data_IF_361303640154
#
_entry.id   IF_361303640154
#
_cell.length_a   1.000
_cell.length_b   1.000
_cell.length_c   1.000
_cell.angle_alpha   90.00
_cell.angle_beta   90.00
_cell.angle_gamma   90.00
#
_symmetry.space_group_name_H-M   'P 1'
#
loop_
_entity.id
_entity.type
_entity.pdbx_description
1 polymer ?
#
# COMPACT_ATOMS: atom_id res chain seq x y z
N UNK A 1 -23.04 47.13 47.91
CA UNK A 1 -23.08 46.54 46.28
C UNK A 1 -22.34 45.53 46.46
N UNK A 2 -22.94 44.33 45.92
CA UNK A 2 -22.05 42.92 46.54
C UNK A 2 -21.65 42.60 44.90
N UNK A 3 -20.23 42.64 44.69
CA UNK A 3 -19.42 41.99 43.51
C UNK A 3 -19.80 40.53 43.42
N UNK A 4 -20.20 39.82 42.60
CA UNK A 4 -20.56 38.44 42.45
C UNK A 4 -19.21 38.90 41.41
N UNK A 5 -18.54 37.78 41.96
CA UNK A 5 -17.43 37.27 40.86
C UNK A 5 -17.81 35.92 39.91
N UNK A 6 -17.85 36.09 38.84
CA UNK A 6 -17.96 35.39 37.72
C UNK A 6 -17.19 34.54 37.33
N UNK A 7 -16.81 33.10 37.72
CA UNK A 7 -15.46 32.74 37.63
C UNK A 7 -15.98 31.70 35.95
N UNK A 8 -15.49 32.26 35.12
CA UNK A 8 -15.69 31.60 33.82
C UNK A 8 -14.53 30.56 33.43
N UNK A 9 -14.63 29.08 33.36
CA UNK A 9 -13.76 28.04 33.19
C UNK A 9 -13.86 27.95 32.03
N UNK A 10 -12.67 27.93 31.11
CA UNK A 10 -12.45 28.06 29.93
C UNK A 10 -11.38 26.86 29.99
N UNK A 11 -12.19 25.72 29.67
CA UNK A 11 -11.87 23.83 29.83
C UNK A 11 -11.13 23.71 27.89
N UNK A 12 -9.92 23.79 27.92
CA UNK A 12 -9.03 24.01 27.64
C UNK A 12 -9.02 21.92 26.79
N UNK A 13 -10.49 21.70 26.06
CA UNK A 13 -9.69 20.19 25.91
C UNK A 13 -9.04 19.97 24.57
N UNK A 14 -7.89 19.57 25.24
CA UNK A 14 -6.61 19.18 24.09
C UNK A 14 -6.90 17.81 23.35
N UNK A 15 -7.30 18.25 22.56
CA UNK A 15 -7.48 16.76 21.97
C UNK A 15 -6.18 16.08 21.23
N UNK A 16 -5.43 14.96 22.18
CA UNK A 16 -4.64 14.34 21.71
C UNK A 16 -5.20 13.64 19.88
N UNK A 17 -4.78 14.45 19.42
CA UNK A 17 -4.74 13.45 17.80
C UNK A 17 -3.62 12.57 18.11
N UNK A 18 -3.45 11.33 18.36
CA UNK A 18 -3.16 9.90 18.35
C UNK A 18 -2.91 9.74 16.97
N UNK A 19 -1.77 10.64 16.07
CA UNK A 19 -1.03 9.59 15.30
C UNK A 19 -0.70 8.58 15.45
N UNK A 20 -1.12 7.12 14.84
CA UNK A 20 -0.66 5.74 14.69
C UNK A 20 1.02 5.90 14.50
N UNK A 21 1.70 6.01 15.89
CA UNK A 21 3.41 5.23 14.87
C UNK A 21 3.91 4.33 14.46
N UNK A 22 4.85 4.28 13.44
CA UNK A 22 5.00 3.16 12.36
C UNK A 22 5.96 2.74 13.37
N UNK A 23 5.50 0.81 14.27
CA UNK A 23 6.49 0.38 14.48
C UNK A 23 7.93 0.04 14.38
N UNK A 24 8.95 0.35 15.13
CA UNK A 24 10.61 0.52 14.62
C UNK A 24 10.28 -0.45 14.18
N UNK A 25 10.38 -1.57 14.05
CA UNK A 25 10.44 -3.04 13.21
C UNK A 25 10.09 -2.89 11.70
N UNK A 26 9.14 -2.07 11.60
CA UNK A 26 8.22 -1.56 10.48
C UNK A 26 9.07 -0.42 9.74
N UNK A 27 9.81 0.39 10.44
CA UNK A 27 10.12 1.72 9.52
C UNK A 27 11.35 1.67 9.16
N UNK A 28 11.92 1.77 7.88
CA UNK A 28 13.23 1.67 7.38
C UNK A 28 13.99 3.01 7.76
N UNK A 29 13.35 4.19 8.28
CA UNK A 29 14.35 5.15 8.51
C UNK A 29 14.92 4.33 10.08
N UNK A 30 14.65 3.88 10.57
CA UNK A 30 15.34 3.66 12.10
C UNK A 30 15.86 2.09 11.78
N UNK A 31 15.05 0.64 11.19
CA UNK A 31 15.49 -0.61 10.89
C UNK A 31 15.98 -0.41 9.19
N UNK A 32 17.59 -0.34 9.48
CA UNK A 32 17.64 -0.59 7.69
C UNK A 32 18.13 -2.33 7.53
N UNK A 33 17.39 -3.05 7.97
CA UNK A 33 17.39 -4.17 7.23
C UNK A 33 16.07 -4.41 6.76
N UNK A 34 15.40 -3.56 6.82
CA UNK A 34 14.34 -3.36 5.92
C UNK A 34 14.14 -2.17 4.52
N UNK A 35 15.16 -1.53 5.09
CA UNK A 35 15.49 -0.30 3.29
C UNK A 35 15.89 -0.78 2.55
N UNK A 36 15.42 -0.89 1.27
CA UNK A 36 16.21 -1.41 -0.03
C UNK A 36 17.65 -0.52 -0.56
N UNK A 37 17.55 0.36 -0.01
CA UNK A 37 18.98 1.20 -0.21
C UNK A 37 20.17 0.76 0.63
N UNK A 38 19.85 0.35 1.77
CA UNK A 38 21.12 -0.66 2.85
C UNK A 38 21.05 -1.57 2.53
N UNK A 39 20.05 -2.52 2.30
CA UNK A 39 19.89 -4.12 2.07
C UNK A 39 20.03 -4.60 1.13
N UNK A 40 20.87 -5.23 0.60
CA UNK A 40 21.60 -5.29 -1.17
C UNK A 40 20.52 -6.60 -1.51
N UNK A 41 20.03 -7.08 -0.49
CA UNK A 41 18.99 -8.58 -0.16
C UNK A 41 17.99 -8.13 -0.95
N UNK A 42 17.03 -6.95 -0.38
CA UNK A 42 15.76 -6.45 -1.13
C UNK A 42 16.02 -5.29 -2.06
N UNK A 43 17.35 -4.97 -2.31
CA UNK A 43 17.42 -4.15 -3.16
C UNK A 43 17.40 -4.40 -4.56
N UNK A 44 16.55 -4.00 -5.43
CA UNK A 44 15.79 -4.59 -6.89
C UNK A 44 17.36 -4.31 -8.23
N UNK A 45 18.42 -2.84 -7.81
CA UNK A 45 19.66 -2.63 -8.91
C UNK A 45 20.57 -3.52 -8.20
N UNK A 46 20.21 -4.49 -6.74
CA UNK A 46 21.69 -5.42 -6.43
C UNK A 46 20.95 -6.91 -6.98
N UNK A 47 19.78 -7.25 -6.08
CA UNK A 47 19.34 -8.23 -6.46
C UNK A 47 18.45 -8.48 -7.70
N UNK A 48 19.22 -9.31 -9.26
CA UNK A 48 18.46 -9.49 -10.47
C UNK A 48 17.40 -10.16 -9.86
N UNK A 49 17.00 -11.44 -9.08
CA UNK A 49 16.04 -12.57 -9.03
C UNK A 49 14.81 -11.34 -8.96
N UNK A 50 14.66 -10.31 -7.95
CA UNK A 50 13.69 -9.48 -7.55
C UNK A 50 13.69 -8.26 -8.56
N UNK A 51 14.37 -8.70 -9.56
CA UNK A 51 14.17 -6.89 -10.72
C UNK A 51 12.88 -7.38 -11.64
N UNK A 52 12.33 -6.89 -12.34
CA UNK A 52 11.05 -7.46 -13.38
C UNK A 52 11.82 -6.68 -14.60
N UNK A 53 13.04 -6.33 -14.75
CA UNK A 53 14.09 -6.06 -16.04
C UNK A 53 14.55 -7.17 -16.31
N UNK A 54 15.29 -8.13 -15.43
CA UNK A 54 15.81 -9.13 -15.70
C UNK A 54 14.91 -10.71 -15.18
N UNK A 55 14.20 -10.73 -14.45
CA UNK A 55 13.38 -11.71 -14.54
C UNK A 55 11.81 -11.33 -14.98
N UNK A 56 11.86 -11.72 -16.04
CA UNK A 56 10.25 -11.87 -16.95
C UNK A 56 9.02 -12.56 -15.97
N UNK A 57 9.46 -13.46 -15.41
CA UNK A 57 8.09 -13.75 -14.73
C UNK A 57 7.37 -13.18 -13.63
N UNK A 58 7.75 -11.89 -13.33
CA UNK A 58 7.36 -11.13 -12.52
C UNK A 58 6.81 -9.21 -12.88
N UNK A 59 7.57 -9.71 -14.83
CA UNK A 59 7.22 -8.20 -15.20
C UNK A 59 6.09 -8.49 -15.99
N UNK A 60 4.52 -7.94 -15.53
CA UNK A 60 3.61 -7.53 -16.46
C UNK A 60 3.60 -7.15 -18.20
N UNK A 61 4.24 -6.88 -18.07
CA UNK A 61 4.66 -6.34 -19.72
C UNK A 61 5.02 -7.00 -20.45
N UNK A 62 6.26 -8.20 -20.09
CA UNK A 62 6.40 -9.50 -20.76
C UNK A 62 6.02 -10.56 -20.21
N UNK A 63 5.16 -11.25 -19.20
CA UNK A 63 4.09 -12.36 -18.88
C UNK A 63 2.89 -12.07 -19.29
N UNK A 64 2.01 -12.55 -20.17
CA UNK A 64 0.77 -12.50 -20.18
C UNK A 64 -0.48 -12.73 -19.30
N UNK A 65 0.32 -13.96 -18.52
CA UNK A 65 -0.65 -14.47 -17.76
C UNK A 65 -0.42 -13.54 -16.59
N UNK A 66 0.47 -12.76 -16.56
CA UNK A 66 0.19 -11.69 -15.01
C UNK A 66 0.25 -10.50 -15.87
N UNK A 67 -0.24 -10.32 -16.98
CA UNK A 67 -0.93 -9.07 -16.97
C UNK A 67 -2.53 -8.83 -17.27
N UNK A 68 -2.67 -7.94 -16.76
CA UNK A 68 -4.28 -7.63 -16.65
C UNK A 68 -5.19 -7.29 -17.93
N UNK A 69 -4.56 -6.76 -18.92
CA UNK A 69 -4.93 -6.83 -20.40
C UNK A 69 -5.10 -7.94 -21.12
N UNK A 70 -4.52 -9.25 -20.35
CA UNK A 70 -4.22 -10.40 -21.03
C UNK A 70 -4.89 -11.43 -20.37
N UNK A 71 -4.93 -11.34 -18.90
CA UNK A 71 -5.97 -12.49 -18.21
C UNK A 71 -6.88 -11.73 -17.93
N UNK A 72 -8.02 -11.77 -18.02
CA UNK A 72 -9.12 -11.95 -17.30
C UNK A 72 -9.64 -12.08 -15.82
N UNK A 73 -8.91 -13.03 -15.25
CA UNK A 73 -9.39 -13.56 -13.79
C UNK A 73 -8.37 -12.45 -12.79
N UNK A 74 -7.84 -11.70 -13.35
CA UNK A 74 -6.51 -10.13 -12.60
C UNK A 74 -7.14 -9.19 -13.09
N UNK A 75 -8.11 -9.16 -14.09
CA UNK A 75 -8.70 -7.37 -14.48
C UNK A 75 -10.08 -7.01 -13.98
N UNK A 76 -10.08 -6.46 -13.36
CA UNK A 76 -10.74 -5.86 -12.27
C UNK A 76 -12.63 -5.24 -13.26
N UNK A 77 -12.23 -4.95 -14.45
CA UNK A 77 -13.31 -4.66 -15.66
C UNK A 77 -14.23 -5.93 -15.86
N UNK A 78 -13.62 -7.23 -15.79
CA UNK A 78 -14.20 -8.16 -16.20
C UNK A 78 -14.65 -9.47 -14.89
N UNK A 79 -13.55 -9.10 -14.02
CA UNK A 79 -13.72 -10.19 -12.73
C UNK A 79 -14.07 -8.85 -11.94
N UNK A 80 -15.31 -8.94 -11.25
CA UNK A 80 -15.97 -8.43 -10.18
C UNK A 80 -15.28 -8.87 -8.75
N UNK A 81 -14.93 -10.01 -8.43
CA UNK A 81 -14.61 -10.60 -7.52
C UNK A 81 -13.53 -9.79 -7.15
N UNK A 82 -12.38 -9.29 -7.63
CA UNK A 82 -11.23 -8.41 -7.20
C UNK A 82 -11.40 -7.05 -7.69
N UNK A 83 -12.72 -6.94 -8.04
CA UNK A 83 -12.99 -5.00 -7.91
C UNK A 83 -13.89 -4.72 -6.86
N UNK A 84 -12.85 -3.88 -5.88
CA UNK A 84 -14.01 -3.58 -4.74
C UNK A 84 -15.21 -2.67 -4.75
N UNK A 85 -15.23 -1.93 -6.39
CA UNK A 85 -16.77 -0.97 -6.53
C UNK A 85 -17.30 -2.01 -6.09
N UNK A 86 -17.47 -3.21 -6.98
CA UNK A 86 -18.42 -4.15 -6.78
C UNK A 86 -18.76 -5.16 -5.66
N UNK A 87 -17.66 -5.46 -5.16
CA UNK A 87 -17.02 -6.60 -3.88
C UNK A 87 -17.12 -5.88 -2.82
N UNK A 88 -18.40 -5.64 -1.57
CA UNK A 88 -18.18 -4.98 -0.67
C UNK A 88 -17.04 -5.48 0.52
N UNK A 89 -17.16 -6.61 0.30
CA UNK A 89 -16.36 -7.06 1.30
C UNK A 89 -14.79 -6.91 1.06
N UNK A 90 -14.12 -6.28 -0.03
CA UNK A 90 -13.03 -5.53 -0.15
C UNK A 90 -13.41 -4.38 -0.41
N UNK A 91 -14.13 -3.69 -0.02
CA UNK A 91 -14.95 -2.31 -0.56
C UNK A 91 -14.42 -1.27 0.78
N UNK A 92 -13.37 -0.61 0.50
CA UNK A 92 -13.11 0.20 1.75
C UNK A 92 -13.85 1.14 2.52
N UNK A 93 -14.78 1.23 1.46
CA UNK A 93 -15.97 3.10 1.87
C UNK A 93 -16.87 1.83 2.86
N UNK A 94 -17.31 0.74 2.59
CA UNK A 94 -18.61 -0.65 3.19
C UNK A 94 -17.68 -1.16 4.28
N UNK A 95 -16.41 -1.51 4.30
CA UNK A 95 -15.95 -2.19 5.14
C UNK A 95 -14.80 -1.43 6.20
N UNK A 96 -15.49 -0.59 7.46
CA UNK A 96 -14.41 0.05 8.35
C UNK A 96 -13.25 -0.73 8.35
N UNK A 97 -12.96 -2.01 8.83
CA UNK A 97 -12.09 -2.54 9.22
C UNK A 97 -10.61 -2.64 8.16
N UNK A 98 -11.10 -2.06 6.79
CA UNK A 98 -10.24 -1.73 5.90
C UNK A 98 -9.60 -0.56 6.00
N UNK A 99 -10.35 0.63 7.03
CA UNK A 99 -9.82 2.25 6.82
C UNK A 99 -8.63 2.44 8.02
N UNK A 100 -7.14 2.98 7.73
CA UNK A 100 -6.40 3.05 8.36
C UNK A 100 -6.65 4.17 9.70
N UNK A 101 -7.39 4.59 9.30
CA UNK A 101 -7.56 6.18 10.66
C UNK A 101 -8.85 5.69 11.22
N UNK A 102 -9.58 4.56 10.60
CA UNK A 102 -10.52 3.85 11.84
C UNK A 102 -10.59 2.75 12.41
N UNK A 103 -9.77 1.71 11.96
CA UNK A 103 -9.20 0.12 12.37
C UNK A 103 -7.96 0.40 13.03
N UNK A 104 -7.49 0.03 14.23
CA UNK A 104 -6.59 -0.24 15.19
C UNK A 104 -6.03 -1.64 14.39
N UNK A 105 -6.65 -2.49 13.89
CA UNK A 105 -6.00 -3.55 13.47
C UNK A 105 -6.20 -4.17 11.80
N UNK A 106 -5.85 -2.87 11.41
CA UNK A 106 -5.60 -3.74 9.58
C UNK A 106 -4.83 -4.44 9.61
N UNK A 107 -4.37 -4.92 8.70
CA UNK A 107 -3.45 -6.04 8.09
C UNK A 107 -3.08 -5.47 6.85
N UNK A 108 -1.44 -5.06 6.84
CA UNK A 108 -1.21 -4.62 5.14
C UNK A 108 0.69 -4.23 5.17
N UNK A 109 0.75 -3.30 4.74
CA UNK A 109 1.95 -2.41 4.34
C UNK A 109 2.01 -0.78 4.54
N UNK A 110 2.90 -0.41 4.90
CA UNK A 110 3.15 0.97 4.79
C UNK A 110 3.82 1.12 3.93
N UNK A 111 3.18 2.19 3.06
CA UNK A 111 4.22 2.67 1.28
C UNK A 111 5.05 3.77 2.05
N UNK A 112 6.26 3.68 1.48
CA UNK A 112 7.30 4.60 1.84
C UNK A 112 7.76 4.89 0.05
N UNK A 113 8.59 6.58 0.25
CA UNK A 113 9.04 7.11 -0.96
C UNK A 113 10.70 6.34 -0.75
N UNK A 114 11.35 6.80 -2.31
CA UNK A 114 12.55 6.55 -1.67
C UNK A 114 13.59 6.65 -1.24
N UNK A 115 13.19 8.13 -0.10
CA UNK A 115 13.88 8.54 0.94
C UNK A 115 13.11 8.29 2.33
N UNK A 116 12.74 6.70 2.29
CA UNK A 116 12.07 6.50 3.27
C UNK A 116 11.28 6.69 3.93
N UNK A 117 10.13 8.00 3.52
CA UNK A 117 9.52 8.79 4.11
C UNK A 117 8.13 7.83 3.88
N UNK A 118 7.39 7.99 4.56
CA UNK A 118 5.74 7.36 4.60
C UNK A 118 5.05 8.07 3.58
N UNK A 119 3.79 7.57 2.47
CA UNK A 119 3.10 8.09 1.89
C UNK A 119 2.03 7.42 1.47
N UNK A 120 1.68 6.45 2.24
CA UNK A 120 0.53 5.78 2.72
C UNK A 120 0.26 4.69 3.18
N UNK A 121 -0.79 3.43 2.73
CA UNK A 121 -0.97 2.35 3.36
C UNK A 121 -1.59 1.80 2.35
N UNK A 122 -1.02 0.02 2.52
CA UNK A 122 -1.51 -0.92 1.54
C UNK A 122 -2.29 -1.84 2.30
N UNK A 123 -3.82 -1.73 2.70
CA UNK A 123 -4.40 -3.03 3.16
C UNK A 123 -4.85 -4.01 2.72
N UNK A 124 -4.74 -5.40 2.99
CA UNK A 124 -4.93 -6.65 2.70
C UNK A 124 -6.52 -6.88 3.27
N UNK A 125 -7.32 -6.67 1.82
CA UNK A 125 -8.51 -7.00 1.90
C UNK A 125 -8.77 -8.29 2.16
N UNK A 126 -8.58 -9.04 1.30
CA UNK A 126 -8.36 -10.58 1.03
C UNK A 126 -7.14 -10.94 0.30
N UNK A 127 -7.00 -12.46 0.13
CA UNK A 127 -5.72 -12.89 -0.71
C UNK A 127 -5.50 -12.41 -1.77
N UNK A 128 -5.93 -12.04 -2.72
CA UNK A 128 -5.97 -11.29 -3.67
C UNK A 128 -5.99 -10.11 -3.86
N UNK A 129 -6.50 -8.80 -3.20
CA UNK A 129 -6.91 -7.39 -3.09
C UNK A 129 -6.32 -6.57 -1.79
N UNK A 130 -5.24 -6.41 -2.22
CA UNK A 130 -4.76 -5.10 -1.41
C UNK A 130 -5.65 -3.32 -2.00
N UNK A 131 -6.18 -2.62 -0.82
CA UNK A 131 -6.72 -1.41 -1.19
C UNK A 131 -5.38 -0.67 -0.51
N UNK A 132 -5.61 0.93 -0.96
CA UNK A 132 -4.65 1.77 -1.61
C UNK A 132 -4.87 3.11 -0.41
N UNK A 133 -4.38 3.50 0.39
CA UNK A 133 -4.76 4.79 0.76
C UNK A 133 -2.85 5.68 0.70
N UNK A 134 -3.83 7.13 1.09
CA UNK A 134 -3.01 8.15 1.29
C UNK A 134 -2.50 8.17 2.56
N UNK A 135 -2.16 9.05 3.03
CA UNK A 135 -1.48 9.56 4.75
C UNK A 135 -2.79 9.90 5.41
N UNK A 136 -3.97 10.31 4.72
CA UNK A 136 -4.94 11.18 5.20
C UNK A 136 -5.97 10.12 5.42
N UNK A 137 -5.72 8.73 4.75
CA UNK A 137 -6.90 7.25 5.04
C UNK A 137 -7.79 7.91 3.43
N UNK A 138 -7.39 8.43 3.06
CA UNK A 138 -8.10 8.41 1.46
C UNK A 138 -8.04 7.36 0.40
N UNK A 139 -8.89 6.58 0.22
CA UNK A 139 -8.81 5.64 -0.78
C UNK A 139 -8.02 6.23 -2.54
N UNK A 140 -6.99 5.74 -2.74
CA UNK A 140 -6.72 5.99 -3.71
C UNK A 140 -6.63 5.17 -5.05
N UNK A 141 -7.02 3.80 -4.51
CA UNK A 141 -6.49 2.49 -5.92
C UNK A 141 -6.70 1.25 -5.14
N UNK A 142 -6.36 0.46 -5.53
CA UNK A 142 -6.37 -1.01 -5.41
C UNK A 142 -4.86 -1.55 -5.68
N UNK A 143 -4.62 -2.81 -5.56
CA UNK A 143 -4.11 -3.83 -5.95
C UNK A 143 -4.20 -5.84 -6.10
N UNK A 144 -4.42 -5.73 -7.16
CA UNK A 144 -4.97 -7.16 -8.04
C UNK A 144 -3.78 -8.01 -7.74
N UNK A 145 -3.46 -9.50 -7.23
CA UNK A 145 -2.39 -9.97 -6.89
C UNK A 145 -2.15 -10.73 -7.99
N UNK A 146 -1.71 -11.70 -8.26
CA UNK A 146 -0.89 -12.33 -9.40
C UNK A 146 -0.66 -13.79 -8.68
N UNK A 147 -0.07 -14.71 -9.21
CA UNK A 147 0.14 -16.25 -8.96
C UNK A 147 1.62 -15.66 -8.35
N UNK A 148 2.25 -15.14 -8.49
CA UNK A 148 4.03 -15.21 -8.37
C UNK A 148 4.51 -14.15 -7.49
N UNK A 149 2.95 -13.74 -6.44
CA UNK A 149 3.68 -12.71 -5.49
C UNK A 149 3.76 -11.09 -6.26
N UNK A 150 3.27 -11.03 -7.42
CA UNK A 150 3.57 -9.74 -8.20
C UNK A 150 1.72 -8.93 -7.81
N UNK A 151 1.44 -7.95 -8.03
CA UNK A 151 0.15 -7.35 -7.92
C UNK A 151 0.34 -6.20 -9.01
N UNK A 152 -0.54 -6.21 -9.61
CA UNK A 152 -0.57 -4.90 -10.73
C UNK A 152 -1.57 -3.64 -9.95
N UNK A 153 -1.27 -2.50 -10.07
CA UNK A 153 -2.04 -1.10 -9.74
C UNK A 153 -3.30 -0.68 -10.23
N UNK A 154 -4.26 -0.78 -9.68
CA UNK A 154 -5.33 -0.22 -10.55
C UNK A 154 -5.52 1.45 -9.41
N UNK A 155 -5.88 2.21 -10.44
CA UNK A 155 -6.96 3.26 -9.68
C UNK A 155 -8.21 3.30 -9.55
N UNK A 156 -8.59 4.28 -8.85
CA UNK A 156 -10.10 4.16 -8.79
C UNK A 156 -11.56 4.17 -10.11
N UNK A 157 -11.14 4.40 -10.78
CA UNK A 157 -11.69 3.92 -12.32
C UNK A 157 -11.23 2.84 -12.91
N UNK A 158 -10.99 1.48 -11.78
CA UNK A 158 -10.72 0.46 -12.76
C UNK A 158 -9.78 -0.08 -14.20
N UNK A 159 -8.94 1.40 -14.19
CA UNK A 159 -7.23 1.13 -14.71
C UNK A 159 -6.12 0.86 -14.42
N UNK A 160 -6.23 -0.22 -15.03
CA UNK A 160 -4.26 0.01 -15.07
C UNK A 160 -3.06 0.88 -15.37
N UNK A 161 -3.08 1.33 -13.90
CA UNK A 161 -1.95 2.47 -13.89
C UNK A 161 -0.19 2.03 -14.96
N UNK A 162 -0.20 1.37 -14.97
CA UNK A 162 1.10 0.05 -15.72
C UNK A 162 1.90 -0.39 -14.66
N UNK A 163 1.71 0.75 -13.08
CA UNK A 163 2.41 0.37 -12.11
C UNK A 163 1.95 -1.08 -11.74
N UNK A 164 2.97 -1.79 -10.81
CA UNK A 164 3.18 -3.08 -10.41
C UNK A 164 3.89 -3.45 -9.50
N UNK A 165 3.84 -4.12 -8.05
CA UNK A 165 4.45 -4.35 -6.72
C UNK A 165 5.15 -5.70 -6.91
N UNK A 166 6.12 -6.25 -6.48
CA UNK A 166 6.44 -7.48 -6.28
C UNK A 166 7.46 -7.59 -5.01
N UNK A 167 7.22 -8.97 -4.34
CA UNK A 167 7.91 -9.27 -3.07
C UNK A 167 9.32 -8.98 -3.28
N UNK A 168 9.88 -8.67 -1.96
CA UNK A 168 11.40 -7.96 -2.26
C UNK A 168 12.21 -9.26 -1.74
N UNK A 169 11.53 -10.42 -2.02
CA UNK A 169 11.86 -12.27 -1.05
C UNK A 169 12.16 -12.21 0.07
N UNK A 170 11.31 -10.92 1.05
CA UNK A 170 10.94 -10.82 2.04
C UNK A 170 9.90 -11.23 2.79
N UNK A 171 9.86 -10.05 3.88
CA UNK A 171 8.43 -9.70 4.23
C UNK A 171 7.80 -8.52 3.55
N UNK A 172 8.61 -7.99 2.15
CA UNK A 172 8.44 -6.55 1.78
C UNK A 172 8.27 -6.23 0.50
N UNK A 173 7.93 -5.39 -0.31
CA UNK A 173 7.42 -5.07 -1.40
C UNK A 173 8.40 -3.70 -2.28
N UNK A 174 8.80 -4.08 -3.26
CA UNK A 174 9.13 -2.85 -3.84
C UNK A 174 7.99 -2.25 -5.36
N UNK A 175 7.99 -0.90 -5.59
CA UNK A 175 7.42 -0.84 -6.19
C UNK A 175 7.96 -0.62 -7.99
N UNK A 176 7.02 -0.90 -9.25
CA UNK A 176 7.98 -0.74 -10.54
C UNK A 176 7.04 0.20 -11.18
N UNK A 177 7.81 0.81 -12.17
CA UNK A 177 6.85 1.52 -13.26
C UNK A 177 6.66 0.42 -14.42
N UNK A 178 6.13 1.09 -15.48
CA UNK A 178 5.73 -0.10 -16.44
C UNK A 178 6.69 -0.68 -17.63
N UNK A 179 7.92 0.24 -17.15
CA UNK A 179 8.79 -0.56 -17.75
C UNK A 179 9.58 -1.35 -16.74
N UNK A 180 9.28 -1.43 -16.04
CA UNK A 180 10.15 -2.61 -14.78
C UNK A 180 10.99 -1.52 -13.83
N UNK A 181 11.38 -0.78 -13.90
CA UNK A 181 12.21 0.33 -12.92
C UNK A 181 11.35 0.25 -11.80
N UNK A 182 12.69 0.00 -10.69
CA UNK A 182 12.54 0.18 -9.44
C UNK A 182 12.26 2.03 -9.34
N UNK A 183 10.76 2.17 -8.30
CA UNK A 183 10.75 3.77 -8.55
C UNK A 183 11.23 4.14 -7.18
N UNK A 184 12.33 3.42 -6.17
CA UNK A 184 12.51 3.44 -5.21
C UNK A 184 11.92 3.31 -3.95
N UNK A 185 9.93 3.60 -4.50
CA UNK A 185 9.16 3.41 -3.90
C UNK A 185 9.44 1.81 -3.00
N UNK A 186 8.83 1.53 -1.55
CA UNK A 186 8.66 0.44 -1.00
C UNK A 186 8.05 -0.27 -0.48
N UNK A 187 7.20 -1.12 0.38
CA UNK A 187 6.02 -1.35 1.15
C UNK A 187 6.87 -2.30 2.51
N UNK A 188 6.56 -1.92 3.54
CA UNK A 188 6.98 -2.50 4.70
C UNK A 188 5.98 -2.61 5.97
#
# INVERSE_FOLDING_TARGET
MKLVLLLVFLSFAFVFVCSAQIPNDRNPQINKNICPNENDRINPAKNLKINPKYNWNINPISNAAINPNSNALINPKVNTRVNPHYNELINPLRTLSLNPMMGANWRGYYLFDKDDNQIGYLIIADQYVMVCFDMKGNWTGYLVSTDVKTYNCFDLKDEWTGMFICSDSDSGLNVFNKEGEWTGSHAK
#
